data_IF_303463363607
#
_entry.id   IF_303463363607
#
_cell.length_a   1.000
_cell.length_b   1.000
_cell.length_c   1.000
_cell.angle_alpha   90.00
_cell.angle_beta   90.00
_cell.angle_gamma   90.00
#
_symmetry.space_group_name_H-M   'P 1'
#
loop_
_entity.id
_entity.type
_entity.pdbx_description
1 polymer ?
#
# COMPACT_ATOMS: atom_id res chain seq x y z
N UNK A 1 12.45 8.57 4.05
CA UNK A 1 12.14 7.44 3.91
C UNK A 1 12.74 7.65 2.23
N UNK A 2 12.75 6.27 1.91
CA UNK A 2 13.60 5.83 0.68
C UNK A 2 13.29 4.39 -0.29
N UNK A 3 14.04 4.54 -0.94
CA UNK A 3 13.44 3.37 -2.23
C UNK A 3 14.07 1.91 -1.43
N UNK A 4 12.96 1.32 -1.29
CA UNK A 4 13.01 -0.20 -0.59
C UNK A 4 12.61 0.14 0.71
N UNK A 5 12.57 1.34 1.25
CA UNK A 5 11.59 1.45 2.35
C UNK A 5 10.15 0.88 2.75
N UNK A 6 9.96 -0.04 3.88
CA UNK A 6 8.54 -1.07 4.15
C UNK A 6 7.67 -0.01 4.69
N UNK A 7 6.82 0.13 4.21
CA UNK A 7 6.03 2.03 4.59
C UNK A 7 3.86 0.60 4.84
N UNK A 8 3.40 1.31 5.40
CA UNK A 8 1.72 1.26 6.12
C UNK A 8 1.05 2.67 5.66
N UNK A 9 -0.12 2.24 5.32
CA UNK A 9 -0.98 3.48 5.12
C UNK A 9 -1.49 3.61 6.01
N UNK A 10 -1.42 5.03 6.14
CA UNK A 10 -2.31 5.44 7.63
C UNK A 10 -3.61 6.06 7.30
N UNK A 11 -3.84 6.32 6.62
CA UNK A 11 -5.55 7.13 6.28
C UNK A 11 -6.15 6.04 5.09
N UNK A 12 -7.38 6.29 5.23
CA UNK A 12 -8.43 5.61 4.23
C UNK A 12 -9.02 6.94 3.05
N UNK A 13 -8.43 6.83 2.39
CA UNK A 13 -8.85 7.53 1.12
C UNK A 13 -9.25 7.16 -0.29
N UNK A 14 -10.40 7.50 -0.83
CA UNK A 14 -11.41 6.84 -2.07
C UNK A 14 -10.20 6.96 -3.14
N UNK A 15 -8.92 8.27 -3.43
CA UNK A 15 -8.30 7.65 -4.23
C UNK A 15 -7.50 6.91 -4.38
N UNK A 16 -6.92 6.26 -3.07
CA UNK A 16 -6.38 4.57 -3.38
C UNK A 16 -7.17 3.97 -3.09
N UNK A 17 -8.37 3.76 -2.64
CA UNK A 17 -9.48 2.78 -2.65
C UNK A 17 -9.84 2.23 -3.98
N UNK A 18 -10.01 3.04 -4.98
CA UNK A 18 -9.58 3.07 -6.64
C UNK A 18 -9.03 2.17 -6.81
N UNK A 19 -8.18 2.29 -6.38
CA UNK A 19 -6.60 1.29 -7.00
C UNK A 19 -6.97 -0.23 -6.04
N UNK A 20 -7.42 -0.04 -4.89
CA UNK A 20 -7.76 -1.02 -4.29
C UNK A 20 -6.37 -1.06 -3.03
N UNK A 21 -6.32 0.09 -2.58
CA UNK A 21 -5.71 0.58 -1.73
C UNK A 21 -6.39 1.05 -0.54
N UNK A 22 -6.03 0.59 0.45
CA UNK A 22 -7.06 0.74 1.82
C UNK A 22 -6.10 0.91 3.16
N UNK A 23 -6.32 1.82 4.08
CA UNK A 23 -6.05 1.98 5.26
C UNK A 23 -5.36 0.88 6.02
N UNK A 24 -3.68 0.13 6.54
CA UNK A 24 -3.60 -0.66 6.83
C UNK A 24 -2.87 -1.47 5.90
N UNK A 25 -2.78 -1.60 4.87
CA UNK A 25 -2.09 -1.73 3.81
C UNK A 25 -0.71 -1.58 3.84
N UNK A 26 0.17 -2.47 3.54
CA UNK A 26 1.51 -2.44 3.47
C UNK A 26 2.59 -2.78 1.96
N UNK A 27 3.19 -2.21 1.88
CA UNK A 27 3.97 -1.87 0.84
C UNK A 27 6.03 -1.49 0.89
N UNK A 28 6.08 -1.41 -0.22
CA UNK A 28 7.57 -1.15 -0.33
C UNK A 28 7.50 0.05 -1.31
N UNK A 29 8.64 1.14 -0.99
CA UNK A 29 8.72 1.99 -1.84
C UNK A 29 9.49 1.55 -2.94
N UNK A 30 9.37 1.68 -4.45
CA UNK A 30 10.01 0.52 -5.39
C UNK A 30 10.22 2.38 -6.08
N UNK A 31 10.75 3.16 -6.14
CA UNK A 31 11.31 4.72 -6.96
C UNK A 31 11.95 5.62 -5.69
N UNK A 32 13.03 5.94 -6.24
CA UNK A 32 13.55 6.90 -5.86
C UNK A 32 13.33 7.88 -5.55
N UNK A 33 12.43 8.60 -6.57
CA UNK A 33 12.33 9.62 -6.70
C UNK A 33 10.74 10.36 -5.66
N UNK A 34 11.23 10.88 -4.98
CA UNK A 34 9.71 11.84 -3.74
C UNK A 34 9.31 12.86 -5.01
N UNK A 35 8.21 12.64 -5.85
CA UNK A 35 7.63 13.55 -6.57
C UNK A 35 6.18 14.41 -6.17
N UNK A 36 6.50 15.58 -5.80
CA UNK A 36 5.14 16.19 -5.00
C UNK A 36 4.91 15.70 -3.75
N UNK A 37 6.25 15.30 -3.01
CA UNK A 37 5.95 14.94 -1.30
C UNK A 37 5.27 13.62 -1.78
N UNK A 38 5.09 13.15 -2.62
CA UNK A 38 4.62 11.32 -3.05
C UNK A 38 5.93 10.32 -3.45
N UNK A 39 5.52 9.14 -2.72
CA UNK A 39 6.40 8.47 -3.10
C UNK A 39 5.82 6.75 -3.78
N UNK A 40 6.36 6.03 -5.17
CA UNK A 40 5.54 5.24 -5.69
C UNK A 40 5.92 3.83 -4.86
N UNK A 41 4.52 3.06 -4.01
CA UNK A 41 4.83 2.35 -2.69
C UNK A 41 4.17 1.18 -4.18
N UNK A 42 4.46 -0.31 -3.64
CA UNK A 42 4.12 -1.43 -4.52
C UNK A 42 3.40 -2.34 -3.04
N UNK A 43 1.99 -2.78 -3.74
CA UNK A 43 1.37 -3.16 -2.61
C UNK A 43 1.22 -4.70 -3.27
N UNK A 44 2.03 -5.75 -2.36
CA UNK A 44 2.32 -7.04 -3.23
C UNK A 44 1.02 -7.69 -2.07
N UNK A 45 0.67 -9.39 -3.18
CA UNK A 45 -0.15 -10.35 -2.43
C UNK A 45 0.72 -11.39 -2.02
N UNK A 46 0.87 -12.41 -1.00
CA UNK A 46 1.38 -13.54 -0.87
C UNK A 46 0.98 -14.58 -1.97
N UNK A 47 1.90 -15.64 -2.59
CA UNK A 47 2.51 -16.69 -3.37
C UNK A 47 2.39 -15.92 -4.75
N UNK A 48 1.97 -16.48 -5.54
CA UNK A 48 1.73 -16.21 -6.94
C UNK A 48 0.84 -15.16 -7.98
N UNK A 49 0.01 -14.39 -6.66
CA UNK A 49 -1.18 -13.91 -7.08
C UNK A 49 -0.42 -12.31 -7.52
N UNK A 50 -1.52 -11.52 -8.44
CA UNK A 50 -0.46 -10.12 -9.17
C UNK A 50 -0.63 -9.26 -7.91
N UNK A 51 0.08 -8.44 -7.79
CA UNK A 51 0.15 -7.05 -6.94
C UNK A 51 -1.35 -6.34 -6.50
N UNK A 52 -1.55 -6.02 -5.79
CA UNK A 52 -2.82 -5.17 -5.56
C UNK A 52 -2.60 -3.87 -6.35
N UNK A 53 -1.37 -3.63 -6.46
CA UNK A 53 -1.20 -1.84 -7.01
C UNK A 53 0.39 -1.39 -7.11
N UNK A 54 0.76 -0.77 -7.86
CA UNK A 54 2.07 0.39 -7.32
C UNK A 54 1.23 1.53 -7.84
N UNK A 55 1.48 2.65 -6.81
CA UNK A 55 0.51 3.92 -6.97
C UNK A 55 1.16 4.66 -6.04
N UNK A 56 0.88 6.37 -6.56
CA UNK A 56 2.18 6.95 -5.60
C UNK A 56 1.20 7.35 -4.76
N UNK A 57 1.86 7.22 -3.26
CA UNK A 57 1.13 7.49 -2.16
C UNK A 57 1.62 8.96 -1.13
N UNK A 58 0.70 9.80 -0.94
CA UNK A 58 1.77 11.07 0.00
C UNK A 58 2.72 10.43 1.09
N UNK A 59 3.75 10.79 1.06
CA UNK A 59 4.30 10.59 2.32
C UNK A 59 3.57 11.02 3.85
N UNK A 60 2.72 11.68 3.76
CA UNK A 60 2.40 12.08 5.14
C UNK A 60 1.09 10.95 5.47
N UNK A 61 0.67 10.51 4.90
CA UNK A 61 -0.29 9.33 4.56
C UNK A 61 0.56 7.91 5.13
N UNK A 62 1.77 7.90 4.65
CA UNK A 62 2.26 6.80 4.97
C UNK A 62 3.08 6.66 6.66
N UNK A 63 3.49 5.09 6.88
CA UNK A 63 4.37 5.46 8.18
C UNK A 63 5.51 3.91 7.98
N UNK A 64 6.50 4.39 8.13
CA UNK A 64 7.64 3.28 7.77
C UNK A 64 7.26 2.33 8.84
N UNK A 65 7.40 0.83 8.38
CA UNK A 65 7.49 -0.18 9.49
C UNK A 65 8.58 -1.45 9.18
N UNK A 66 8.89 -1.98 10.49
CA UNK A 66 10.06 -2.61 10.23
C UNK A 66 10.43 -4.41 8.98
N UNK A 67 8.86 -4.54 8.83
CA UNK A 67 8.59 -5.53 7.91
C UNK A 67 7.56 -5.64 7.68
N UNK A 68 7.32 -5.78 6.23
CA UNK A 68 6.28 -5.79 5.52
C UNK A 68 5.81 -6.84 5.05
N UNK A 69 4.64 -7.05 5.55
CA UNK A 69 3.49 -8.14 5.39
C UNK A 69 2.49 -7.94 4.41
N UNK A 70 2.87 -9.04 3.42
CA UNK A 70 1.78 -9.20 2.35
C UNK A 70 0.21 -9.79 2.74
N UNK A 71 0.47 -10.49 3.78
CA UNK A 71 -0.71 -11.07 4.16
C UNK A 71 -1.98 -10.48 5.04
N UNK A 72 -1.18 -9.18 4.97
CA UNK A 72 -2.02 -7.96 5.77
C UNK A 72 -3.32 -7.47 4.76
N UNK A 73 -2.85 -7.12 3.72
CA UNK A 73 -2.78 -6.64 2.32
C UNK A 73 -4.32 -7.47 2.08
N UNK A 74 -3.98 -8.94 1.78
CA UNK A 74 -5.11 -9.55 1.36
C UNK A 74 -6.29 -9.71 2.40
N UNK A 75 -5.64 -9.53 3.61
CA UNK A 75 -6.73 -9.71 4.58
C UNK A 75 -7.74 -8.45 4.51
N UNK A 76 -6.74 -6.92 4.23
CA UNK A 76 -7.86 -5.93 4.36
C UNK A 76 -8.67 -6.11 2.80
N UNK A 77 -8.43 -6.58 2.34
CA UNK A 77 -8.48 -6.41 0.42
C UNK A 77 -10.52 -7.61 0.52
N UNK A 78 -9.97 -8.64 1.25
CA UNK A 78 -11.19 -9.52 1.62
C UNK A 78 -12.08 -8.93 2.36
N UNK A 79 -11.96 -8.19 3.49
CA UNK A 79 -12.75 -7.17 4.15
C UNK A 79 -13.61 -6.66 3.49
N UNK A 80 -12.81 -5.42 2.49
CA UNK A 80 -13.79 -5.26 1.64
C UNK A 80 -14.39 -5.14 1.08
N UNK A 81 -14.11 -6.25 0.09
CA UNK A 81 -15.11 -7.54 -1.02
C UNK A 81 -16.35 -7.61 -0.28
N UNK A 82 -16.04 -7.83 0.91
CA UNK A 82 -17.33 -8.93 1.71
C UNK A 82 -18.02 -7.74 2.06
N UNK A 83 -17.24 -6.59 2.08
CA UNK A 83 -18.46 -5.26 2.80
C UNK A 83 -19.25 -4.67 1.88
N UNK A 84 -18.74 -5.33 0.28
CA UNK A 84 -19.87 -4.79 -0.77
C UNK A 84 -20.76 -5.84 -1.17
N UNK A 85 -21.00 -7.00 -0.99
CA UNK A 85 -22.25 -7.93 -1.08
C UNK A 85 -23.02 -7.54 0.04
#
# INVERSE_FOLDING_TARGET
MKMMDTVEVIVEKEKYARDGVHKGMQGWICDDRNIDSSWLVNFPQCGEKADIATIGIKETDLIAVPVMHAIINEQIKEEFENAQK
#
